data_IF_815560981310
#
_entry.id   IF_815560981310
#
_cell.length_a   1.000
_cell.length_b   1.000
_cell.length_c   1.000
_cell.angle_alpha   90.00
_cell.angle_beta   90.00
_cell.angle_gamma   90.00
#
_symmetry.space_group_name_H-M   'P 1'
#
loop_
_entity.id
_entity.type
_entity.pdbx_description
1 polymer ?
#
# COMPACT_ATOMS: atom_id res chain seq x y z
N UNK A 1 28.39 -1.42 12.43
CA UNK A 1 28.33 -2.64 12.07
C UNK A 1 27.08 -2.86 11.45
N UNK A 2 26.44 -2.64 10.26
CA UNK A 2 25.39 -3.43 9.65
C UNK A 2 25.58 -4.94 9.65
N UNK A 3 24.27 -5.14 10.22
CA UNK A 3 24.36 -6.95 9.91
C UNK A 3 24.10 -7.34 8.52
N UNK A 4 24.91 -8.20 7.70
CA UNK A 4 24.85 -8.59 6.27
C UNK A 4 23.68 -9.32 6.31
N UNK A 5 22.91 -9.36 7.22
CA UNK A 5 21.43 -9.79 6.70
C UNK A 5 20.50 -8.75 6.66
N UNK A 6 20.75 -7.53 7.06
CA UNK A 6 19.63 -6.42 7.34
C UNK A 6 19.73 -5.70 5.55
N UNK A 7 18.84 -5.92 5.18
CA UNK A 7 18.28 -5.57 3.52
C UNK A 7 17.97 -4.16 4.51
N UNK A 8 18.12 -3.00 4.69
CA UNK A 8 17.11 -1.89 4.92
C UNK A 8 17.14 -0.85 3.26
N UNK A 9 15.34 -1.33 3.37
CA UNK A 9 14.70 -0.61 2.03
C UNK A 9 14.28 0.74 2.89
N UNK A 10 14.33 1.86 2.00
CA UNK A 10 13.78 3.12 2.20
C UNK A 10 12.75 3.19 1.17
N UNK A 11 11.55 3.80 2.18
CA UNK A 11 10.43 3.98 1.36
C UNK A 11 10.65 5.66 1.21
N UNK A 12 11.15 5.99 -0.24
CA UNK A 12 10.75 7.14 -0.68
C UNK A 12 9.75 8.36 0.11
N UNK A 13 9.87 9.73 0.44
CA UNK A 13 9.15 10.57 0.60
C UNK A 13 8.34 11.08 -0.87
N UNK A 14 6.96 11.70 -0.42
CA UNK A 14 6.15 11.76 -1.73
C UNK A 14 5.06 11.45 -1.47
N UNK A 15 3.97 11.83 -2.47
CA UNK A 15 2.22 11.76 -2.43
C UNK A 15 1.99 10.22 -2.46
N UNK A 16 1.05 9.85 -1.78
CA UNK A 16 0.73 8.78 -1.56
C UNK A 16 -1.16 8.97 -1.51
N UNK A 17 -1.81 7.59 -2.71
CA UNK A 17 -2.99 7.71 -2.34
C UNK A 17 -3.21 6.43 -1.00
N UNK A 18 -3.95 6.62 0.06
CA UNK A 18 -4.46 5.90 0.93
C UNK A 18 -5.69 5.20 1.08
N UNK A 19 -5.53 3.79 1.11
CA UNK A 19 -6.98 3.01 1.11
C UNK A 19 -7.30 2.49 2.38
N UNK A 20 -8.07 2.37 3.01
CA UNK A 20 -7.93 1.87 4.25
C UNK A 20 -9.62 0.81 4.17
N UNK A 21 -9.00 -0.52 5.19
CA UNK A 21 -10.34 -1.11 5.00
C UNK A 21 -10.36 -2.06 6.42
N UNK A 22 -10.98 -3.11 6.31
CA UNK A 22 -10.99 -4.28 7.54
C UNK A 22 -11.38 -5.28 6.86
N UNK A 23 -9.99 -6.12 7.04
CA UNK A 23 -9.74 -7.24 6.37
C UNK A 23 -9.22 -8.27 7.21
N UNK A 24 -9.71 -9.63 6.90
CA UNK A 24 -9.26 -10.79 8.24
C UNK A 24 -8.36 -11.70 7.64
N UNK A 25 -8.22 -11.93 6.11
CA UNK A 25 -7.76 -12.96 4.88
C UNK A 25 -6.82 -12.37 4.05
N UNK A 26 -5.62 -12.86 3.35
CA UNK A 26 -4.87 -12.25 2.33
C UNK A 26 -5.65 -11.98 1.29
N UNK A 27 -6.96 -13.14 0.80
CA UNK A 27 -7.06 -12.79 -0.73
C UNK A 27 -8.43 -11.89 -0.67
N UNK A 28 -8.85 -11.34 0.74
CA UNK A 28 -9.41 -10.30 0.37
C UNK A 28 -8.81 -9.20 0.40
N UNK A 29 -7.59 -8.73 1.13
CA UNK A 29 -6.32 -7.69 1.01
C UNK A 29 -6.01 -7.69 -0.61
N UNK A 30 -5.88 -8.87 -1.72
CA UNK A 30 -5.63 -8.68 -2.77
C UNK A 30 -6.56 -8.23 -4.00
N UNK A 31 -7.72 -8.22 -3.58
CA UNK A 31 -8.99 -8.25 -4.18
C UNK A 31 -9.13 -6.64 -3.95
N UNK A 32 -8.99 -6.35 -2.62
CA UNK A 32 -8.89 -5.03 -1.90
C UNK A 32 -8.07 -3.79 -2.71
N UNK A 33 -6.03 -4.57 -3.10
CA UNK A 33 -5.49 -3.79 -3.90
C UNK A 33 -5.99 -3.49 -5.31
N UNK A 34 -6.71 -4.20 -5.84
CA UNK A 34 -6.84 -4.57 -7.66
C UNK A 34 -8.00 -3.50 -7.88
N UNK A 35 -9.48 -3.40 -6.46
CA UNK A 35 -10.19 -2.48 -6.52
C UNK A 35 -9.60 -1.01 -6.14
N UNK A 36 -8.81 -0.81 -5.64
CA UNK A 36 -8.20 0.74 -5.42
C UNK A 36 -6.95 1.10 -6.59
N UNK A 37 -6.47 0.24 -7.19
CA UNK A 37 -5.73 0.16 -9.04
C UNK A 37 -6.63 0.58 -9.92
N UNK A 38 -7.90 -0.37 -9.70
CA UNK A 38 -8.89 0.46 -10.59
C UNK A 38 -9.80 2.07 -10.29
N UNK A 39 -9.63 2.14 -8.84
CA UNK A 39 -9.61 3.50 -8.96
C UNK A 39 -9.18 4.56 -9.35
N UNK A 40 -7.74 3.94 -8.90
CA UNK A 40 -6.65 4.97 -9.27
C UNK A 40 -6.89 5.54 -10.64
N UNK A 41 -6.70 4.39 -11.60
CA UNK A 41 -7.03 4.48 -13.39
C UNK A 41 -8.22 5.45 -13.69
N UNK A 42 -8.86 5.86 -12.47
CA UNK A 42 -10.22 6.97 -13.24
C UNK A 42 -9.70 8.00 -12.90
N UNK A 43 -8.53 8.32 -11.47
CA UNK A 43 -8.39 8.98 -11.24
C UNK A 43 -8.45 10.80 -11.83
N UNK A 44 -9.03 11.85 -12.38
CA UNK A 44 -8.93 12.78 -12.82
C UNK A 44 -7.70 13.58 -12.53
N UNK A 45 -6.91 13.19 -11.15
CA UNK A 45 -5.74 14.68 -10.90
C UNK A 45 -4.67 13.46 -10.73
N UNK A 46 -4.90 11.94 -10.25
CA UNK A 46 -3.14 11.57 -10.22
C UNK A 46 -3.32 10.37 -10.73
N UNK A 47 -1.78 10.14 -11.32
CA UNK A 47 -0.96 8.95 -11.56
C UNK A 47 -0.65 8.23 -10.68
N UNK A 48 0.00 6.79 -10.91
CA UNK A 48 0.10 6.12 -10.03
C UNK A 48 2.32 5.96 -10.11
N UNK A 49 2.83 6.56 -9.25
CA UNK A 49 4.27 7.31 -9.27
C UNK A 49 5.26 5.94 -9.57
N UNK A 50 5.47 4.98 -8.71
CA UNK A 50 6.36 4.03 -8.23
C UNK A 50 5.60 2.62 -8.78
N UNK A 51 6.51 1.49 -8.57
CA UNK A 51 6.46 0.49 -8.23
C UNK A 51 6.57 -0.67 -7.07
N UNK A 52 6.15 -0.06 -6.19
CA UNK A 52 6.02 -0.33 -4.96
C UNK A 52 5.58 0.12 -4.13
N UNK A 53 4.17 -0.70 -3.56
CA UNK A 53 3.49 -0.12 -2.66
C UNK A 53 3.61 -0.46 -0.71
N UNK A 54 3.24 0.46 0.12
CA UNK A 54 3.45 -0.34 1.24
C UNK A 54 2.23 -0.67 1.75
N UNK A 55 2.00 -1.66 1.92
CA UNK A 55 0.76 -2.58 3.36
C UNK A 55 1.20 -2.68 4.64
N UNK A 56 0.22 -2.22 5.23
CA UNK A 56 0.39 -2.46 6.25
C UNK A 56 -1.02 -3.12 7.11
N UNK A 57 -0.26 -4.68 7.41
CA UNK A 57 -0.66 -5.92 7.44
C UNK A 57 -1.03 -6.56 8.58
N UNK A 58 -1.11 -5.33 9.75
CA UNK A 58 -1.23 -5.51 11.41
C UNK A 58 -2.67 -6.62 11.74
N UNK A 59 -4.14 -6.17 10.76
CA UNK A 59 -4.80 -7.06 10.96
C UNK A 59 -4.48 -8.75 10.61
N UNK A 60 -4.15 -8.64 9.54
CA UNK A 60 -3.69 -10.27 8.75
C UNK A 60 -3.41 -10.69 10.54
N UNK A 61 -1.89 -10.01 10.83
CA UNK A 61 -1.15 -10.43 11.86
C UNK A 61 -2.08 -11.11 13.39
N UNK A 62 -2.38 -9.83 13.59
CA UNK A 62 -3.00 -9.80 14.97
C UNK A 62 -4.44 -10.03 14.96
N UNK A 63 -5.03 -9.78 13.95
CA UNK A 63 -6.44 -9.98 14.05
C UNK A 63 -7.40 -8.45 14.57
N UNK A 64 -6.35 -7.52 14.71
CA UNK A 64 -6.91 -6.16 15.13
C UNK A 64 -6.43 -4.84 14.39
N UNK A 65 -7.05 -4.07 14.77
CA UNK A 65 -6.26 -2.83 13.24
C UNK A 65 -7.54 -2.73 11.94
N UNK A 66 -6.79 -2.11 11.34
CA UNK A 66 -7.18 -1.95 9.87
C UNK A 66 -5.98 -2.10 8.93
N UNK A 67 -6.61 -2.58 7.76
CA UNK A 67 -5.30 -2.96 7.10
C UNK A 67 -5.11 -1.22 5.83
N UNK A 68 -3.95 -1.00 5.78
CA UNK A 68 -4.09 -0.01 4.96
C UNK A 68 -2.91 -0.16 3.72
N UNK A 69 -3.44 0.37 2.54
CA UNK A 69 -2.63 0.74 1.38
C UNK A 69 -1.99 1.85 0.71
N UNK A 70 -0.81 2.25 0.39
CA UNK A 70 -0.39 3.13 0.72
C UNK A 70 0.30 3.04 -1.15
N UNK A 71 -0.35 3.52 -1.73
CA UNK A 71 0.58 3.54 -3.60
C UNK A 71 0.61 4.75 -4.01
N UNK A 72 2.17 4.66 -4.26
CA UNK A 72 2.85 6.10 -4.23
C UNK A 72 1.81 6.87 -6.04
N UNK A 73 1.54 7.85 -5.81
CA UNK A 73 1.27 8.77 -6.59
C UNK A 73 1.92 10.11 -6.95
N UNK A 74 1.46 10.73 -8.32
CA UNK A 74 2.02 12.29 -8.26
C UNK A 74 0.48 12.84 -9.72
N UNK A 75 0.67 13.98 -9.24
CA UNK A 75 -0.28 15.03 -9.75
C UNK A 75 -0.17 14.92 -11.17
N UNK A 76 -1.54 15.12 -12.08
CA UNK A 76 -1.25 15.05 -13.43
C UNK A 76 -1.07 16.15 -14.03
#
# INVERSE_FOLDING_TARGET
MTDPLETNYLVAAGLYAVFTTTIKQRAAADQFIADAYGILAQSAEYVVAANHNLEVITPLITGTGAFRLYIPVAAK
#
